data_IF_699402855529
#
_entry.id   IF_699402855529
#
_cell.length_a   1.000
_cell.length_b   1.000
_cell.length_c   1.000
_cell.angle_alpha   90.00
_cell.angle_beta   90.00
_cell.angle_gamma   90.00
#
_symmetry.space_group_name_H-M   'P 1'
#
loop_
_entity.id
_entity.type
_entity.pdbx_description
1 polymer ?
#
# COMPACT_ATOMS: atom_id res chain seq x y z
N UNK A 1 -8.48 -22.13 -11.16
CA UNK A 1 -8.68 -22.26 -10.33
C UNK A 1 -8.78 -21.58 -9.34
N UNK A 2 -9.56 -21.38 -8.61
CA UNK A 2 -9.50 -20.30 -7.23
C UNK A 2 -9.13 -21.19 -5.96
N UNK A 3 -8.25 -21.05 -5.29
CA UNK A 3 -7.26 -21.76 -4.06
C UNK A 3 -7.35 -20.95 -2.83
N UNK A 4 -7.49 -20.90 -1.75
CA UNK A 4 -7.66 -20.53 -0.48
C UNK A 4 -6.46 -20.61 -0.05
N UNK A 5 -5.64 -19.54 0.76
CA UNK A 5 -4.79 -19.46 1.64
C UNK A 5 -5.08 -18.80 3.22
N UNK A 6 -4.09 -19.47 3.95
CA UNK A 6 -4.27 -19.20 5.34
C UNK A 6 -3.18 -18.61 6.10
N UNK A 7 -3.23 -17.40 6.10
CA UNK A 7 -1.85 -16.69 6.69
C UNK A 7 -2.41 -15.37 8.03
N UNK A 8 -1.65 -14.85 8.49
CA UNK A 8 -1.33 -13.61 9.51
C UNK A 8 -1.78 -12.01 8.23
N UNK A 9 -2.89 -11.55 8.69
CA UNK A 9 -3.04 -10.18 8.18
C UNK A 9 -2.84 -9.09 9.33
N UNK A 10 -2.12 -8.16 9.32
CA UNK A 10 -1.63 -7.53 10.84
C UNK A 10 -2.09 -8.65 12.08
N UNK A 11 -0.99 -9.86 12.31
CA UNK A 11 -1.71 -10.20 13.13
C UNK A 11 -2.63 -11.23 12.99
N UNK A 12 -3.83 -10.65 12.32
CA UNK A 12 -4.90 -11.75 12.62
C UNK A 12 -4.66 -12.84 11.39
N UNK A 13 -5.45 -14.14 11.76
CA UNK A 13 -5.79 -15.03 11.09
C UNK A 13 -6.47 -14.97 10.05
N UNK A 14 -6.25 -14.58 8.73
CA UNK A 14 -6.84 -14.18 7.50
C UNK A 14 -7.05 -15.68 6.74
N UNK A 15 -8.24 -15.92 5.77
CA UNK A 15 -8.22 -16.58 4.67
C UNK A 15 -8.84 -15.90 3.97
N UNK A 16 -7.54 -16.07 2.50
CA UNK A 16 -7.34 -15.47 1.03
C UNK A 16 -8.31 -16.39 0.05
N UNK A 17 -8.72 -15.75 -0.86
CA UNK A 17 -8.65 -16.92 -2.05
C UNK A 17 -8.04 -15.82 -3.58
N UNK A 18 -7.01 -16.58 -4.00
CA UNK A 18 -6.66 -16.21 -5.41
C UNK A 18 -6.92 -17.26 -6.24
N UNK A 19 -6.80 -17.00 -7.72
CA UNK A 19 -7.26 -17.86 -8.89
C UNK A 19 -5.38 -17.89 -8.80
N UNK A 20 -5.18 -19.20 -9.46
CA UNK A 20 -4.15 -19.88 -9.65
C UNK A 20 -3.14 -19.16 -10.40
N UNK A 21 -4.30 -18.37 -11.94
CA UNK A 21 -3.35 -17.46 -13.13
C UNK A 21 -2.46 -16.52 -12.45
N UNK A 22 -3.66 -16.06 -11.03
CA UNK A 22 -2.82 -14.41 -10.41
C UNK A 22 -1.72 -14.83 -9.83
N UNK A 23 -1.43 -16.37 -8.82
CA UNK A 23 -0.40 -16.65 -8.05
C UNK A 23 0.78 -17.00 -9.28
N UNK A 24 0.65 -18.14 -10.54
CA UNK A 24 1.81 -18.47 -11.33
C UNK A 24 2.42 -17.25 -11.83
N UNK A 25 1.11 -16.60 -12.62
CA UNK A 25 1.71 -15.75 -13.87
C UNK A 25 1.88 -14.20 -13.39
N UNK A 26 1.43 -14.19 -11.91
CA UNK A 26 1.55 -12.64 -11.56
C UNK A 26 2.84 -12.44 -10.25
N UNK A 27 2.33 -13.39 -9.32
CA UNK A 27 2.86 -12.93 -8.61
C UNK A 27 4.33 -13.61 -8.05
N UNK A 28 4.65 -14.92 -8.13
CA UNK A 28 5.37 -15.67 -8.56
C UNK A 28 6.60 -14.91 -9.62
N UNK A 29 6.23 -14.48 -10.63
CA UNK A 29 7.31 -14.11 -11.81
C UNK A 29 7.73 -12.01 -10.53
N UNK A 30 7.19 -11.72 -10.30
CA UNK A 30 7.30 -10.42 -9.01
C UNK A 30 8.01 -10.91 -8.43
N UNK A 31 7.75 -11.73 -7.28
CA UNK A 31 9.18 -12.41 -6.95
C UNK A 31 10.09 -12.91 -6.67
N UNK A 32 10.13 -13.26 -7.99
CA UNK A 32 11.78 -13.69 -9.06
C UNK A 32 12.08 -12.51 -9.36
N UNK A 33 11.15 -11.57 -9.90
CA UNK A 33 11.85 -10.16 -10.65
C UNK A 33 12.93 -9.95 -9.73
N UNK A 34 11.94 -9.63 -8.14
CA UNK A 34 12.89 -8.41 -7.08
C UNK A 34 13.57 -9.99 -6.38
N UNK A 35 14.07 -11.07 -6.34
CA UNK A 35 14.88 -11.86 -5.74
C UNK A 35 16.27 -11.94 -6.83
N UNK A 36 16.53 -11.64 -8.58
CA UNK A 36 17.20 -11.77 -9.48
C UNK A 36 17.87 -9.68 -9.25
N UNK A 37 16.74 -9.04 -8.76
CA UNK A 37 17.26 -7.63 -8.84
C UNK A 37 18.04 -7.35 -7.57
N UNK A 38 17.46 -8.37 -6.14
CA UNK A 38 18.60 -8.12 -5.27
C UNK A 38 20.02 -8.61 -5.38
N UNK A 39 20.03 -10.03 -6.44
CA UNK A 39 21.10 -10.84 -6.49
C UNK A 39 22.19 -9.50 -7.43
N UNK A 40 21.73 -8.79 -8.12
CA UNK A 40 22.08 -7.91 -9.09
C UNK A 40 22.99 -6.78 -8.31
N UNK A 41 22.26 -6.30 -7.62
CA UNK A 41 22.42 -4.93 -6.52
C UNK A 41 23.19 -5.30 -5.10
N UNK A 42 23.06 -6.64 -4.97
CA UNK A 42 24.06 -7.18 -3.93
C UNK A 42 24.07 -6.18 -2.47
N UNK A 43 22.52 -5.53 -2.59
CA UNK A 43 21.96 -4.67 -1.56
C UNK A 43 20.87 -4.51 -1.52
N UNK A 44 20.12 -4.36 -0.36
CA UNK A 44 19.18 -4.62 0.01
C UNK A 44 17.68 -3.57 -1.11
N UNK A 45 17.05 -4.09 -1.25
CA UNK A 45 16.00 -3.81 -2.81
C UNK A 45 15.00 -2.96 -2.01
N UNK A 46 14.79 -2.02 -2.33
CA UNK A 46 13.49 -1.48 -1.35
C UNK A 46 11.77 -1.51 -2.97
N UNK A 47 10.96 -2.08 -3.00
CA UNK A 47 9.71 -2.50 -3.70
C UNK A 47 8.77 -1.55 -3.43
N UNK A 48 7.77 -0.29 -3.99
CA UNK A 48 6.65 0.55 -3.88
C UNK A 48 5.52 -0.95 -4.02
N UNK A 49 4.46 -0.77 -3.38
CA UNK A 49 3.23 -1.08 -3.84
C UNK A 49 2.73 0.14 -3.30
N UNK A 50 2.09 0.76 -4.45
CA UNK A 50 1.29 1.54 -4.39
C UNK A 50 -0.68 1.73 -4.83
N UNK A 51 -1.29 1.86 -4.19
CA UNK A 51 -2.58 1.29 -4.52
C UNK A 51 -3.66 2.47 -3.79
N UNK A 52 -5.18 2.73 -4.58
CA UNK A 52 -5.90 3.39 -4.20
C UNK A 52 -6.83 2.72 -3.14
N UNK A 53 -7.01 3.41 -2.44
CA UNK A 53 -8.29 2.49 -0.70
C UNK A 53 -9.12 1.84 -1.24
N UNK A 54 -8.80 0.71 -0.95
CA UNK A 54 -10.14 -0.45 -0.80
C UNK A 54 -9.88 -1.81 -1.76
N UNK A 55 -8.58 -1.49 -2.86
CA UNK A 55 -8.09 -2.71 -3.48
C UNK A 55 -7.52 -3.69 -2.81
N UNK A 56 -7.03 -3.67 -1.07
CA UNK A 56 -6.67 -4.78 -0.84
C UNK A 56 -4.84 -4.86 -0.35
N UNK A 57 -4.08 -3.96 -1.15
CA UNK A 57 -2.89 -3.50 -0.64
C UNK A 57 -2.38 -4.31 0.22
N UNK A 58 -2.23 -4.05 1.41
CA UNK A 58 -2.01 -4.60 2.66
C UNK A 58 -1.91 -6.06 2.90
N UNK A 59 -3.22 -6.65 2.74
CA UNK A 59 -3.83 -8.31 2.17
C UNK A 59 -2.65 -8.42 1.11
N UNK A 60 -2.37 -8.07 0.05
CA UNK A 60 -1.96 -8.45 -1.00
C UNK A 60 -0.04 -8.50 -0.51
N UNK A 61 0.21 -7.44 -0.29
CA UNK A 61 1.89 -7.01 0.37
C UNK A 61 2.02 -8.53 1.35
N UNK A 62 1.16 -8.52 2.46
CA UNK A 62 1.46 -9.57 3.24
C UNK A 62 1.27 -11.20 2.46
N UNK A 63 0.34 -11.13 1.43
CA UNK A 63 0.11 -12.37 0.73
C UNK A 63 1.96 -12.73 0.18
N UNK A 64 2.35 -11.75 -0.66
CA UNK A 64 3.25 -11.75 -1.17
C UNK A 64 4.60 -12.00 -0.38
N UNK A 65 4.97 -11.78 0.73
CA UNK A 65 5.56 -12.73 2.07
C UNK A 65 5.28 -13.48 2.09
N UNK A 66 4.16 -14.15 2.91
CA UNK A 66 3.96 -15.15 2.73
C UNK A 66 4.58 -16.45 2.16
N UNK A 67 3.82 -16.16 1.00
CA UNK A 67 4.44 -16.94 -0.59
C UNK A 67 5.62 -17.08 -0.96
N UNK A 68 6.67 -15.47 -0.57
CA UNK A 68 7.93 -15.83 -0.91
C UNK A 68 8.77 -16.67 0.06
N UNK A 69 8.60 -16.67 1.08
CA UNK A 69 8.81 -17.93 2.15
C UNK A 69 8.11 -18.98 1.98
N UNK A 70 7.57 -19.69 1.17
CA UNK A 70 7.55 -21.31 0.96
C UNK A 70 7.66 -21.53 -0.55
N UNK A 71 8.19 -20.53 -1.61
CA UNK A 71 9.19 -20.44 -2.72
C UNK A 71 10.17 -21.10 -2.58
N UNK A 72 11.25 -22.17 -3.19
CA UNK A 72 12.46 -22.54 -3.22
C UNK A 72 12.79 -21.25 -3.56
N UNK A 73 13.18 -21.30 -4.56
CA UNK A 73 13.50 -20.13 -6.10
C UNK A 73 13.57 -18.77 -5.76
N UNK A 74 12.67 -18.05 -4.31
CA UNK A 74 12.78 -16.93 -4.03
C UNK A 74 13.22 -16.36 -2.56
N UNK A 75 14.19 -15.02 -2.97
CA UNK A 75 14.22 -14.43 -0.98
C UNK A 75 13.11 -14.42 -0.79
N UNK A 76 12.91 -14.81 0.49
CA UNK A 76 11.97 -13.80 1.56
C UNK A 76 11.72 -12.71 1.63
N UNK A 77 10.40 -11.87 0.98
CA UNK A 77 10.67 -10.27 1.33
C UNK A 77 10.12 -10.34 2.72
N UNK A 78 9.91 -8.79 3.13
CA UNK A 78 9.54 -8.51 3.99
C UNK A 78 8.52 -6.56 4.04
N UNK A 79 6.85 -6.86 4.25
CA UNK A 79 5.98 -6.09 3.81
C UNK A 79 5.89 -5.42 4.88
N UNK A 80 6.58 -3.91 4.53
CA UNK A 80 5.64 -3.06 5.35
C UNK A 80 5.13 -1.79 5.17
N UNK A 81 4.26 -1.29 5.98
CA UNK A 81 2.81 -0.31 5.61
C UNK A 81 3.48 1.33 6.04
N UNK A 82 2.83 2.22 4.89
CA UNK A 82 2.53 3.55 4.88
C UNK A 82 1.82 4.01 6.13
N UNK A 83 1.19 3.47 6.54
CA UNK A 83 -0.07 3.81 7.82
C UNK A 83 0.81 4.17 9.03
N UNK A 84 2.40 3.99 9.17
CA UNK A 84 2.81 4.04 10.11
C UNK A 84 3.33 5.54 10.46
N UNK A 85 3.39 6.44 8.92
CA UNK A 85 3.60 7.65 9.06
C UNK A 85 2.81 8.26 8.83
N UNK A 86 1.92 8.35 9.63
CA UNK A 86 0.87 9.15 9.52
C UNK A 86 1.47 10.28 11.36
N UNK A 87 0.94 11.08 11.26
CA UNK A 87 1.41 12.06 12.47
C UNK A 87 0.12 11.28 13.69
N UNK A 88 0.37 11.44 14.54
CA UNK A 88 0.69 11.49 15.95
C UNK A 88 -1.04 11.93 16.20
N UNK A 89 -2.00 11.16 16.58
CA UNK A 89 -2.99 11.44 17.20
C UNK A 89 -3.48 12.51 17.65
N UNK A 90 -2.61 13.29 18.63
CA UNK A 90 -2.53 14.54 19.01
C UNK A 90 -2.29 15.31 18.58
N UNK A 91 -1.34 15.69 17.01
CA UNK A 91 -1.38 16.20 16.03
C UNK A 91 -2.39 16.54 15.37
N UNK A 92 -3.06 15.49 14.74
CA UNK A 92 -3.98 15.41 13.91
C UNK A 92 -4.99 16.23 14.71
N UNK A 93 -5.58 15.93 15.70
CA UNK A 93 -6.60 16.41 16.56
C UNK A 93 -6.62 18.02 16.52
N UNK A 94 -5.12 18.57 16.36
CA UNK A 94 -5.12 19.81 16.89
C UNK A 94 -4.62 20.72 15.74
N UNK A 95 -3.99 20.36 14.48
CA UNK A 95 -3.58 20.67 13.22
C UNK A 95 -4.66 21.03 12.38
N UNK A 96 -3.95 22.18 11.23
CA UNK A 96 -5.21 22.01 10.10
C UNK A 96 -4.07 21.99 8.80
N UNK A 97 -4.52 21.87 8.02
CA UNK A 97 -4.06 21.63 6.29
C UNK A 97 -4.42 22.35 5.62
N UNK A 98 -3.70 22.75 4.43
CA UNK A 98 -4.53 23.87 3.22
C UNK A 98 -4.29 22.63 2.21
N UNK A 99 -5.79 22.37 1.95
CA UNK A 99 -6.03 21.38 0.88
C UNK A 99 -7.23 22.39 0.31
N UNK A 100 -6.25 22.29 -1.64
CA UNK A 100 -7.28 23.66 -2.67
C UNK A 100 -7.02 24.58 -1.95
N UNK A 101 -6.52 25.29 -1.43
CA UNK A 101 -6.04 26.73 -1.03
C UNK A 101 -7.05 26.85 0.44
N UNK A 102 -8.17 26.01 1.17
CA UNK A 102 -8.64 26.01 1.97
C UNK A 102 -8.13 25.20 2.97
N UNK A 103 -8.00 26.22 4.73
CA UNK A 103 -7.91 25.41 5.69
C UNK A 103 -8.79 24.49 6.30
N UNK A 104 -8.50 23.42 6.28
CA UNK A 104 -9.29 21.97 7.16
C UNK A 104 -8.69 21.39 7.95
N UNK A 105 -9.55 21.01 9.09
CA UNK A 105 -8.71 20.56 10.01
C UNK A 105 -8.35 18.94 9.94
N UNK A 106 -6.86 18.82 10.21
CA UNK A 106 -6.31 17.46 9.84
C UNK A 106 -7.43 16.20 9.99
N UNK A 107 -8.08 16.64 11.57
CA UNK A 107 -9.05 15.40 11.59
C UNK A 107 -10.05 14.94 10.14
N UNK A 108 -10.44 16.06 9.88
CA UNK A 108 -11.60 15.75 8.99
C UNK A 108 -11.03 15.34 7.80
N UNK A 109 -9.64 15.01 7.40
CA UNK A 109 -9.11 14.62 6.57
C UNK A 109 -7.89 13.30 6.25
N UNK A 110 -8.26 12.89 7.68
CA UNK A 110 -7.39 11.92 8.16
C UNK A 110 -7.07 10.64 7.32
N UNK A 111 -6.07 10.09 6.51
CA UNK A 111 -5.90 9.39 5.41
C UNK A 111 -6.07 9.89 3.91
N UNK A 112 -5.37 11.76 4.12
CA UNK A 112 -5.00 12.41 2.69
C UNK A 112 -3.26 12.28 2.89
N UNK A 113 -2.78 12.64 1.35
CA UNK A 113 -1.11 12.92 1.77
C UNK A 113 -1.00 13.96 2.91
N UNK A 114 -1.48 14.81 3.23
CA UNK A 114 -1.41 16.17 4.27
C UNK A 114 -1.47 15.57 5.53
N UNK A 115 -1.67 14.35 5.33
CA UNK A 115 -1.45 13.84 7.36
C UNK A 115 -0.64 13.07 7.56
N UNK A 116 0.31 12.48 6.59
CA UNK A 116 1.28 11.83 6.90
C UNK A 116 2.40 13.01 7.11
N UNK A 117 3.64 12.30 7.75
CA UNK A 117 4.99 12.67 7.98
C UNK A 117 5.97 12.18 6.83
N UNK A 118 5.73 12.80 5.95
CA UNK A 118 6.57 12.43 4.50
C UNK A 118 8.11 12.41 4.75
N UNK A 119 8.19 13.22 5.52
CA UNK A 119 10.03 13.48 5.86
C UNK A 119 10.62 12.75 6.71
N UNK A 120 9.79 12.08 7.23
CA UNK A 120 9.86 10.86 8.14
C UNK A 120 9.98 9.57 7.70
N UNK A 121 9.24 9.36 6.53
CA UNK A 121 8.94 8.29 6.04
C UNK A 121 10.35 8.16 5.01
N UNK A 122 11.08 9.36 4.21
CA UNK A 122 12.20 9.41 3.46
C UNK A 122 13.70 8.97 4.06
N UNK A 123 13.49 9.54 5.46
CA UNK A 123 14.72 9.40 6.39
C UNK A 123 14.68 7.78 6.51
N UNK A 124 13.54 7.63 6.94
CA UNK A 124 13.85 6.02 7.23
C UNK A 124 13.53 5.45 6.10
N UNK A 125 13.45 5.39 5.08
CA UNK A 125 13.81 4.73 3.42
C UNK A 125 15.37 4.79 3.49
N UNK A 126 15.93 5.97 3.02
CA UNK A 126 17.28 6.50 3.23
C UNK A 126 18.14 5.37 4.40
N UNK A 127 17.63 5.36 5.52
CA UNK A 127 18.31 4.27 6.55
C UNK A 127 18.32 3.24 6.45
N UNK A 128 16.81 2.42 5.53
CA UNK A 128 16.46 0.94 5.65
C UNK A 128 17.43 0.41 4.27
N UNK A 129 17.95 1.57 3.39
CA UNK A 129 18.91 1.17 2.29
C UNK A 129 20.01 0.98 3.01
N UNK A 130 20.65 1.26 4.19
CA UNK A 130 22.16 0.97 4.69
C UNK A 130 22.16 -0.26 5.97
N UNK A 131 20.92 -0.18 6.83
CA UNK A 131 21.17 -1.33 7.85
C UNK A 131 19.80 -1.22 7.96
N UNK A 132 19.75 -2.55 9.34
CA UNK A 132 18.66 -3.14 9.55
C UNK A 132 18.18 -1.47 10.52
N UNK A 133 16.26 -1.80 10.58
CA UNK A 133 16.19 -0.69 11.22
C UNK A 133 14.61 -0.99 11.69
N UNK A 134 13.58 0.03 12.51
CA UNK A 134 12.70 -0.57 13.12
C UNK A 134 11.56 0.59 12.28
N UNK A 135 10.40 0.04 12.37
CA UNK A 135 9.31 0.45 11.61
C UNK A 135 8.17 1.05 12.43
N UNK A 136 7.48 2.19 12.13
CA UNK A 136 6.44 2.77 12.72
C UNK A 136 5.31 1.69 12.34
N UNK A 137 4.43 1.41 12.80
CA UNK A 137 3.03 0.42 12.72
C UNK A 137 1.89 1.80 13.00
N UNK A 138 0.46 1.57 12.29
CA UNK A 138 -0.61 2.02 12.73
C UNK A 138 -1.64 1.19 13.39
N UNK A 139 -1.66 1.22 14.18
CA UNK A 139 -2.37 0.68 15.49
C UNK A 139 -3.88 1.46 15.72
N UNK A 140 -4.88 0.43 14.68
CA UNK A 140 -6.47 0.57 14.74
C UNK A 140 -6.81 0.70 15.82
N UNK A 141 -6.58 0.17 17.05
CA UNK A 141 -7.40 -0.17 18.40
C UNK A 141 -7.04 1.02 19.43
N UNK A 142 -6.21 1.40 19.02
CA UNK A 142 -5.33 2.91 19.76
C UNK A 142 -5.47 4.08 18.70
N UNK A 143 -6.16 4.16 17.51
CA UNK A 143 -6.04 4.91 16.87
C UNK A 143 -4.94 5.71 16.05
N UNK A 144 -3.70 5.25 16.47
CA UNK A 144 -2.60 6.00 16.71
C UNK A 144 -1.54 4.97 15.65
N UNK A 145 -0.27 5.90 16.17
CA UNK A 145 1.27 5.26 15.25
C UNK A 145 1.88 4.69 16.60
N UNK A 146 2.04 3.30 16.79
CA UNK A 146 3.72 2.52 17.13
C UNK A 146 5.06 3.04 16.40
N UNK A 147 5.78 3.77 17.41
CA UNK A 147 6.96 3.67 16.74
C UNK A 147 8.04 2.45 17.41
N UNK A 148 8.83 2.88 16.44
CA UNK A 148 9.76 1.36 16.23
C UNK A 148 8.97 -0.09 16.52
N UNK A 149 7.79 -0.16 16.05
CA UNK A 149 7.33 -1.38 16.56
C UNK A 149 7.50 -2.59 15.78
N UNK A 150 8.23 -2.84 14.27
CA UNK A 150 9.08 -3.48 13.57
C UNK A 150 10.11 -3.84 13.33
N UNK A 151 11.10 -4.68 13.99
CA UNK A 151 12.35 -4.92 13.06
C UNK A 151 12.02 -5.45 11.70
N UNK A 152 12.61 -4.29 10.87
CA UNK A 152 13.18 -5.04 9.06
C UNK A 152 14.57 -5.06 8.68
N UNK A 153 14.64 -6.36 8.67
CA UNK A 153 16.16 -7.30 8.28
C UNK A 153 15.93 -7.69 7.38
N UNK A 154 15.29 -8.13 6.23
CA UNK A 154 15.07 -9.03 5.35
C UNK A 154 16.19 -8.42 4.08
N UNK A 155 16.50 -8.25 3.09
CA UNK A 155 17.15 -8.16 1.58
C UNK A 155 16.50 -7.26 0.94
N UNK A 156 14.82 -7.78 0.55
CA UNK A 156 13.66 -7.46 -0.22
C UNK A 156 12.79 -6.68 0.81
N UNK A 157 12.22 -5.39 0.87
CA UNK A 157 11.37 -4.93 1.40
C UNK A 157 10.31 -4.26 0.57
N UNK A 158 8.86 -5.23 0.49
CA UNK A 158 7.98 -4.56 -0.03
C UNK A 158 7.39 -3.26 0.74
N UNK A 159 7.33 -2.07 0.69
CA UNK A 159 6.77 -1.00 1.25
C UNK A 159 5.31 -0.82 0.05
N UNK A 160 4.01 -0.95 1.58
CA UNK A 160 3.18 -0.95 0.79
C UNK A 160 1.96 0.73 1.35
N UNK A 161 1.62 1.31 0.17
CA UNK A 161 0.71 2.55 0.94
C UNK A 161 0.16 3.09 -0.29
N UNK A 162 -0.74 3.92 -0.10
CA UNK A 162 -1.85 4.81 -1.20
C UNK A 162 -0.64 5.94 -1.90
N UNK A 163 0.37 6.38 -1.16
CA UNK A 163 0.63 8.26 -1.74
C UNK A 163 1.95 7.92 -2.41
N UNK A 164 2.45 6.12 -2.00
CA UNK A 164 4.63 5.86 -2.28
C UNK A 164 4.16 6.78 -3.39
N UNK A 165 3.50 6.20 -4.79
CA UNK A 165 3.85 6.87 -6.27
C UNK A 165 2.73 7.82 -6.48
N UNK A 166 2.53 8.81 -5.31
CA UNK A 166 1.50 10.23 -5.81
C UNK A 166 2.42 10.87 -6.54
N UNK A 167 1.91 11.45 -7.68
CA UNK A 167 2.71 12.75 -8.63
C UNK A 167 2.32 13.88 -8.28
N UNK A 168 2.54 14.10 -6.88
CA UNK A 168 2.30 15.47 -6.48
C UNK A 168 3.59 15.69 -5.46
N UNK A 169 3.94 16.89 -5.50
CA UNK A 169 5.41 17.34 -4.46
C UNK A 169 4.66 17.68 -3.25
N UNK A 170 5.43 16.98 -2.16
CA UNK A 170 6.52 16.55 -1.76
C UNK A 170 6.33 14.70 -2.44
N UNK A 171 5.89 14.02 -2.66
CA UNK A 171 5.45 13.03 -2.44
C UNK A 171 5.92 12.02 -4.08
N UNK A 172 6.07 12.62 -5.21
CA UNK A 172 6.70 12.69 -5.98
C UNK A 172 8.31 12.37 -6.13
N UNK A 173 8.65 12.69 -5.04
CA UNK A 173 10.39 12.69 -4.63
C UNK A 173 10.80 11.49 -4.46
N UNK A 174 9.44 10.13 -4.04
CA UNK A 174 9.82 9.24 -3.60
C UNK A 174 9.96 7.92 -4.52
N UNK A 175 9.75 8.34 -5.77
CA UNK A 175 9.33 7.34 -6.91
C UNK A 175 10.77 6.81 -6.96
N UNK A 176 12.03 7.76 -7.02
CA UNK A 176 13.49 7.68 -7.21
C UNK A 176 13.77 6.48 -6.06
N UNK A 177 13.21 6.59 -5.27
CA UNK A 177 13.19 6.00 -3.65
C UNK A 177 13.88 4.32 -3.87
N UNK A 178 12.46 3.74 -5.04
CA UNK A 178 12.45 2.72 -4.62
C UNK A 178 13.46 2.14 -6.26
N UNK A 179 13.54 0.66 -5.75
CA UNK A 179 13.96 -0.07 -7.10
C UNK A 179 13.23 -0.76 -7.85
N UNK A 180 12.04 -1.06 -7.54
CA UNK A 180 10.90 -1.37 -8.26
C UNK A 180 9.75 -0.87 -7.63
N UNK A 181 8.49 -0.92 -8.42
CA UNK A 181 7.70 -0.21 -8.68
C UNK A 181 6.24 -0.84 -8.85
N UNK A 182 5.55 -1.27 -8.54
CA UNK A 182 3.90 -1.72 -8.76
C UNK A 182 2.62 -0.94 -8.20
N UNK A 183 1.95 -0.89 -9.24
CA UNK A 183 0.45 0.10 -9.05
C UNK A 183 -0.55 -0.74 -9.38
N UNK A 184 -1.51 -0.91 -8.36
CA UNK A 184 -2.96 -1.17 -8.72
C UNK A 184 -3.65 -0.90 -9.17
N UNK A 185 -4.49 -0.20 -9.93
CA UNK A 185 -5.59 0.19 -10.38
C UNK A 185 -6.54 -1.02 -10.03
N UNK A 186 -8.42 -0.27 -9.70
CA UNK A 186 -8.96 -0.97 -9.88
C UNK A 186 -10.40 0.01 -10.24
N UNK A 187 -11.89 -0.73 -10.66
CA UNK A 187 -12.83 0.22 -10.90
C UNK A 187 -13.29 1.05 -9.56
N UNK A 188 -13.32 2.32 -9.65
CA UNK A 188 -13.68 3.50 -9.28
C UNK A 188 -15.65 2.89 -8.23
N UNK A 189 -16.11 2.33 -9.07
CA UNK A 189 -17.08 1.14 -8.26
C UNK A 189 -17.49 0.61 -7.74
N UNK A 190 -16.71 -0.46 -7.92
CA UNK A 190 -15.94 -1.47 -7.46
C UNK A 190 -15.17 -1.24 -6.04
N UNK A 191 -14.16 -0.32 -6.12
CA UNK A 191 -13.98 0.16 -4.54
C UNK A 191 -14.57 0.65 -3.74
N UNK A 192 -15.65 1.24 -4.62
CA UNK A 192 -16.76 2.45 -3.41
C UNK A 192 -17.54 0.67 -3.10
N UNK A 193 -18.11 -0.05 -3.50
CA UNK A 193 -18.56 -1.11 -3.15
C UNK A 193 -17.86 -1.94 -1.46
N UNK A 194 -16.77 -2.71 -2.21
CA UNK A 194 -15.76 -2.86 -0.48
C UNK A 194 -15.75 -1.67 -0.09
N UNK A 195 -15.50 -0.41 0.13
CA UNK A 195 -15.42 0.65 0.90
C UNK A 195 -16.56 0.71 1.61
N UNK A 196 -17.46 1.04 1.30
CA UNK A 196 -18.49 1.13 2.01
C UNK A 196 -19.38 0.04 2.57
N UNK A 197 -18.85 -0.96 2.05
CA UNK A 197 -19.28 -2.89 2.83
C UNK A 197 -18.00 -3.17 3.98
N UNK A 198 -16.73 -2.54 4.06
CA UNK A 198 -16.12 -2.50 4.79
C UNK A 198 -16.57 -1.56 6.00
N UNK A 199 -17.40 -0.43 5.99
CA UNK A 199 -17.84 0.34 7.31
C UNK A 199 -18.71 -0.44 8.04
N UNK A 200 -19.53 -0.71 6.87
CA UNK A 200 -21.00 -1.81 7.44
C UNK A 200 -20.51 -2.91 8.56
N UNK A 201 -19.44 -3.64 7.77
CA UNK A 201 -18.40 -4.63 8.73
C UNK A 201 -18.24 -4.10 10.23
N UNK A 202 -17.76 -2.67 10.03
CA UNK A 202 -17.46 -1.66 10.80
C UNK A 202 -18.22 -1.27 12.03
N UNK A 203 -19.81 -1.22 11.66
CA UNK A 203 -20.92 -0.96 12.64
C UNK A 203 -21.60 0.34 12.16
N UNK A 204 -21.38 1.16 10.95
CA UNK A 204 -21.88 1.88 10.67
C UNK A 204 -23.19 1.82 9.70
N UNK A 205 -23.89 2.63 9.70
CA UNK A 205 -25.24 2.41 8.48
C UNK A 205 -25.27 2.77 7.27
N UNK A 206 -25.17 2.06 6.38
CA UNK A 206 -25.60 1.96 4.77
C UNK A 206 -25.25 3.94 4.52
N UNK A 207 -26.17 4.37 5.21
CA UNK A 207 -26.13 6.01 4.73
C UNK A 207 -24.92 6.77 5.12
N UNK A 208 -24.42 6.07 6.40
CA UNK A 208 -23.19 6.98 6.92
C UNK A 208 -22.24 6.38 6.17
N UNK A 209 -21.75 5.18 5.42
CA UNK A 209 -20.84 4.29 5.30
C UNK A 209 -20.70 5.20 3.51
N UNK A 210 -21.99 5.35 2.97
CA UNK A 210 -21.75 5.80 1.79
C UNK A 210 -21.54 7.85 1.75
N UNK A 211 -22.08 8.10 3.00
CA UNK A 211 -21.87 9.95 3.43
C UNK A 211 -20.25 9.39 3.14
N UNK A 212 -19.52 9.25 4.46
CA UNK A 212 -17.63 8.68 4.43
C UNK A 212 -17.07 8.29 3.03
N UNK A 213 -17.76 7.42 1.89
CA UNK A 213 -17.09 7.83 0.52
C UNK A 213 -17.24 8.50 -0.08
N UNK A 214 -18.03 9.27 -0.04
CA UNK A 214 -18.22 10.50 -0.53
C UNK A 214 -17.49 11.79 0.18
N UNK A 215 -17.21 11.69 1.11
CA UNK A 215 -16.24 12.70 1.75
C UNK A 215 -14.72 12.43 1.81
N UNK A 216 -14.64 11.44 1.60
CA UNK A 216 -13.54 10.86 1.93
C UNK A 216 -12.80 9.94 1.07
N UNK A 217 -13.01 8.53 1.00
CA UNK A 217 -12.51 7.58 0.41
C UNK A 217 -12.62 8.54 -1.28
N UNK A 218 -13.55 8.47 -1.99
CA UNK A 218 -13.77 8.96 -3.40
C UNK A 218 -12.58 9.49 -3.48
N UNK A 219 -12.57 10.84 -2.96
CA UNK A 219 -11.38 12.04 -3.26
C UNK A 219 -9.83 11.42 -2.88
N UNK A 220 -9.57 10.73 -2.38
CA UNK A 220 -8.47 10.06 -1.95
C UNK A 220 -8.24 9.09 -3.19
N UNK A 221 -9.24 8.22 -3.72
CA UNK A 221 -9.06 7.65 -5.24
C UNK A 221 -8.90 8.02 -6.19
N UNK A 222 -10.07 8.93 -6.54
CA UNK A 222 -9.34 9.66 -7.94
C UNK A 222 -8.31 10.53 -7.78
N UNK A 223 -7.49 11.23 -6.57
CA UNK A 223 -6.21 12.14 -6.91
C UNK A 223 -5.79 11.22 -6.79
N UNK A 224 -5.27 9.92 -6.77
CA UNK A 224 -4.09 8.99 -6.59
C UNK A 224 -4.27 8.20 -8.71
N UNK A 225 -5.78 7.82 -8.68
CA UNK A 225 -5.82 7.52 -10.03
C UNK A 225 -5.64 8.16 -11.02
N UNK A 226 -5.54 9.65 -10.91
CA UNK A 226 -5.58 10.46 -12.04
C UNK A 226 -4.09 11.52 -11.95
N UNK A 227 -3.06 10.92 -10.78
CA UNK A 227 -2.03 11.98 -10.32
C UNK A 227 -1.06 10.59 -10.03
N UNK A 228 -0.74 9.59 -10.42
CA UNK A 228 0.74 8.90 -9.51
C UNK A 228 2.04 9.06 -10.89
N UNK A 229 2.99 8.99 -10.24
CA UNK A 229 4.32 8.75 -11.32
C UNK A 229 4.28 7.57 -11.98
N UNK A 230 4.72 7.24 -12.79
CA UNK A 230 4.60 5.89 -13.98
C UNK A 230 5.39 4.74 -13.06
N UNK A 231 4.91 3.51 -13.29
CA UNK A 231 4.85 2.78 -12.15
C UNK A 231 5.89 1.19 -13.25
N UNK A 232 6.61 0.63 -12.56
CA UNK A 232 7.19 -0.69 -13.33
C UNK A 232 6.46 -1.31 -13.73
N UNK A 233 5.56 -1.80 -12.60
CA UNK A 233 4.59 -2.44 -13.51
C UNK A 233 2.82 -2.58 -12.92
N UNK A 234 2.28 -2.03 -13.73
CA UNK A 234 0.76 -1.68 -13.21
C UNK A 234 -0.19 -3.37 -13.60
N UNK A 235 -0.57 -3.41 -12.10
CA UNK A 235 -1.59 -4.39 -12.25
C UNK A 235 -2.51 -3.95 -12.00
N UNK A 236 -4.31 -4.58 -12.72
CA UNK A 236 -5.53 -4.11 -12.87
C UNK A 236 -6.09 -5.34 -11.52
N UNK A 237 -6.76 -4.82 -10.73
CA UNK A 237 -7.77 -5.54 -9.94
C UNK A 237 -8.98 -6.50 -10.45
N UNK A 238 -9.41 -7.42 -10.49
CA UNK A 238 -10.71 -7.30 -10.88
C UNK A 238 -12.07 -7.45 -10.32
N UNK A 239 -13.09 -7.28 -10.46
CA UNK A 239 -14.33 -7.71 -9.31
C UNK A 239 -14.63 -8.98 -8.86
N UNK A 240 -13.93 -10.00 -9.33
CA UNK A 240 -13.55 -11.23 -8.81
C UNK A 240 -12.19 -11.52 -8.00
N UNK A 241 -11.66 -10.53 -8.41
CA UNK A 241 -10.40 -10.38 -7.41
C UNK A 241 -9.21 -11.17 -8.03
N UNK A 242 -9.27 -11.10 -9.09
CA UNK A 242 -8.39 -12.02 -9.89
C UNK A 242 -7.29 -10.68 -10.36
N UNK A 243 -6.56 -10.34 -10.90
CA UNK A 243 -5.27 -9.65 -11.14
C UNK A 243 -5.07 -9.75 -12.51
N UNK A 244 -4.66 -8.78 -13.50
CA UNK A 244 -4.44 -9.01 -14.66
C UNK A 244 -3.20 -7.82 -14.85
N UNK A 245 -2.03 -7.41 -16.14
CA UNK A 245 -1.05 -6.73 -16.42
C UNK A 245 -1.62 -6.12 -17.25
N UNK A 246 -1.36 -4.53 -16.84
CA UNK A 246 -2.28 -3.65 -18.21
C UNK A 246 -0.83 -4.04 -18.71
N UNK A 247 -1.51 -4.34 -20.08
CA UNK A 247 -0.86 -4.22 -21.25
C UNK A 247 -0.25 -2.91 -21.79
N UNK A 248 1.40 -3.17 -21.66
CA UNK A 248 2.23 -1.82 -22.18
C UNK A 248 1.57 -1.18 -23.59
N UNK A 249 0.92 -0.25 -23.97
CA UNK A 249 0.21 0.04 -25.48
C UNK A 249 1.87 0.30 -25.83
N UNK A 250 2.11 -0.44 -27.01
CA UNK A 250 3.00 0.08 -27.47
C UNK A 250 3.21 1.35 -28.16
N UNK A 251 3.87 2.45 -27.84
CA UNK A 251 3.60 3.96 -27.68
C UNK A 251 3.72 4.27 -29.31
N UNK A 252 3.14 3.61 -30.40
CA UNK A 252 3.46 4.55 -32.24
C UNK A 252 2.98 5.81 -32.35
#
# INVERSE_FOLDING_TARGET
>A
MKREYQYKVNGLETTVVYDNRTVEEIFLPLLQKWTELQQKLKRRVIVFLSAPPGVGKTTTAQFLEYLSGREIDTEEIQAVGLDGFHYHQDYILTHEVCINGKKTAMKEVKGCPETFDIEKLKNKIAQLKKEDTKWPVYDRTIHDVIEDAVIVERQIVLVEGNWLLLNETPWNELAAECDDSVFIAADEKFLQERLVQRKLMGGLTREEAEAFYRKSDRRNIRRLMNSHCQADEVLIMEEDGSYIREEKGELT
#
